data_IF_078260328952
#
_entry.id   IF_078260328952
#
_cell.length_a   1.000
_cell.length_b   1.000
_cell.length_c   1.000
_cell.angle_alpha   90.00
_cell.angle_beta   90.00
_cell.angle_gamma   90.00
#
_symmetry.space_group_name_H-M   'P 1'
#
loop_
_entity.id
_entity.type
_entity.pdbx_description
1 polymer ?
#
# COMPACT_ATOMS: atom_id res chain seq x y z
N UNK A 1 -12.79 -41.02 3.73
CA UNK A 1 -11.97 -41.15 3.45
C UNK A 1 -10.90 -39.81 4.01
N UNK A 2 -10.93 -38.88 3.79
CA UNK A 2 -9.91 -37.39 4.68
C UNK A 2 -10.42 -37.44 6.43
N UNK A 3 -11.73 -37.50 6.48
CA UNK A 3 -11.59 -37.89 8.06
C UNK A 3 -11.06 -39.01 8.37
N UNK A 4 -11.34 -40.02 7.79
CA UNK A 4 -10.46 -41.65 8.36
C UNK A 4 -8.63 -41.59 8.44
N UNK A 5 -8.17 -40.48 7.63
CA UNK A 5 -6.73 -40.29 7.61
C UNK A 5 -6.14 -39.14 8.63
N UNK A 6 -7.10 -38.39 8.60
CA UNK A 6 -6.73 -37.00 9.48
C UNK A 6 -7.86 -36.65 10.40
N UNK A 7 -8.35 -37.12 10.81
CA UNK A 7 -9.55 -36.99 12.01
C UNK A 7 -9.68 -35.90 12.07
N UNK A 8 -9.62 -35.48 13.09
CA UNK A 8 -10.47 -34.22 13.70
C UNK A 8 -9.70 -32.82 13.30
N UNK A 9 -8.51 -33.21 12.85
CA UNK A 9 -8.02 -31.93 11.78
C UNK A 9 -8.11 -31.75 10.55
N UNK A 10 -9.13 -32.61 9.82
CA UNK A 10 -9.49 -32.58 8.61
C UNK A 10 -10.35 -31.39 8.28
N UNK A 11 -9.73 -30.76 7.03
CA UNK A 11 -10.90 -30.03 5.95
C UNK A 11 -12.18 -30.24 6.43
N UNK A 12 -13.44 -29.31 6.64
CA UNK A 12 -14.58 -29.11 6.11
C UNK A 12 -14.79 -29.88 5.14
N UNK A 13 -16.17 -31.04 4.74
CA UNK A 13 -16.48 -31.11 3.12
C UNK A 13 -16.54 -29.57 2.51
N UNK A 14 -17.14 -28.66 2.62
CA UNK A 14 -16.77 -27.31 2.06
C UNK A 14 -15.90 -26.97 1.52
N UNK A 15 -14.83 -26.77 2.42
CA UNK A 15 -13.40 -26.30 1.82
C UNK A 15 -12.80 -26.91 1.14
N UNK A 16 -12.98 -28.70 1.11
CA UNK A 16 -12.36 -29.61 0.64
C UNK A 16 -12.77 -29.38 -0.83
N UNK A 17 -14.21 -28.88 -1.11
CA UNK A 17 -14.63 -29.07 -2.52
C UNK A 17 -14.22 -27.50 -3.04
N UNK A 18 -13.89 -26.63 -2.65
CA UNK A 18 -13.53 -25.23 -2.91
C UNK A 18 -12.40 -25.48 -3.17
N UNK A 19 -11.51 -26.32 -2.99
CA UNK A 19 -9.91 -26.59 -3.11
C UNK A 19 -9.92 -27.49 -4.05
N UNK A 20 -10.78 -28.00 -4.50
CA UNK A 20 -10.96 -29.25 -5.64
C UNK A 20 -11.48 -28.38 -6.95
N UNK A 21 -12.24 -27.72 -6.94
CA UNK A 21 -13.12 -26.58 -7.45
C UNK A 21 -11.76 -25.77 -8.41
N UNK A 22 -10.85 -25.30 -7.53
CA UNK A 22 -9.41 -24.65 -7.48
C UNK A 22 -8.42 -25.17 -7.96
N UNK A 23 -8.19 -26.23 -7.66
CA UNK A 23 -7.45 -27.04 -8.58
C UNK A 23 -7.93 -27.76 -9.96
N UNK A 24 -9.04 -27.89 -9.96
CA UNK A 24 -9.81 -28.12 -11.34
C UNK A 24 -9.51 -27.11 -12.43
N UNK A 25 -9.31 -25.56 -11.57
CA UNK A 25 -9.49 -24.09 -12.75
C UNK A 25 -8.18 -24.29 -13.01
N UNK A 26 -6.88 -24.97 -12.56
CA UNK A 26 -5.73 -24.95 -12.77
C UNK A 26 -4.72 -23.72 -12.12
N UNK A 27 -5.45 -23.95 -10.86
CA UNK A 27 -4.46 -23.23 -9.64
C UNK A 27 -3.79 -24.17 -9.62
N UNK A 28 -2.52 -24.36 -9.33
CA UNK A 28 -1.71 -25.06 -8.84
C UNK A 28 -0.30 -24.58 -7.29
N UNK A 29 -0.87 -23.03 -6.86
CA UNK A 29 -0.35 -22.74 -5.85
C UNK A 29 -1.30 -23.00 -4.51
N UNK A 30 -0.92 -23.29 -3.55
CA UNK A 30 -1.37 -24.17 -2.21
C UNK A 30 -1.17 -23.27 -1.55
N UNK A 31 -0.47 -21.32 -1.58
CA UNK A 31 -0.64 -20.64 -0.76
C UNK A 31 -1.47 -19.91 -0.45
N UNK A 32 -1.88 -19.14 0.07
CA UNK A 32 -2.83 -17.99 -0.01
C UNK A 32 -2.57 -16.88 -0.83
N UNK A 33 -3.68 -17.15 -1.75
CA UNK A 33 -3.62 -15.92 -2.87
C UNK A 33 -3.54 -14.32 -2.46
N UNK A 34 -3.22 -13.29 -2.73
CA UNK A 34 -3.25 -12.26 -2.37
C UNK A 34 -4.33 -11.79 -2.12
N UNK A 35 -4.64 -11.71 -0.52
CA UNK A 35 -6.07 -11.27 -0.34
C UNK A 35 -6.47 -10.05 -0.42
N UNK A 36 -7.61 -9.45 -1.11
CA UNK A 36 -8.11 -8.40 -1.12
C UNK A 36 -8.06 -8.04 0.20
N UNK A 37 -7.48 -6.76 0.67
CA UNK A 37 -7.25 -5.82 2.07
C UNK A 37 -8.21 -4.93 1.34
N UNK A 38 -8.56 -4.71 2.49
CA UNK A 38 -10.07 -3.16 2.42
C UNK A 38 -9.01 -2.36 1.46
N UNK A 39 -9.13 -1.86 0.76
CA UNK A 39 -8.93 -0.31 0.45
C UNK A 39 -8.97 0.93 0.98
N UNK A 40 -8.04 1.46 2.30
CA UNK A 40 -8.69 2.29 3.15
C UNK A 40 -8.84 3.40 2.34
N UNK A 41 -10.55 3.63 3.01
CA UNK A 41 -11.01 4.76 2.89
C UNK A 41 -10.73 5.92 2.13
N UNK A 42 -9.20 6.37 2.55
CA UNK A 42 -8.58 7.47 2.06
C UNK A 42 -7.81 7.05 1.05
N UNK A 43 -7.47 6.06 0.57
CA UNK A 43 -6.43 5.56 -0.80
C UNK A 43 -7.39 5.00 -1.99
N UNK A 44 -8.50 6.26 -2.13
CA UNK A 44 -8.66 5.80 -3.44
C UNK A 44 -8.06 6.14 -4.34
N UNK A 45 -8.00 5.90 -5.77
CA UNK A 45 -7.40 6.21 -6.63
C UNK A 45 -7.52 7.72 -7.07
N UNK A 46 -8.54 8.42 -6.65
CA UNK A 46 -8.48 10.18 -7.39
C UNK A 46 -7.62 10.75 -6.05
N UNK A 47 -7.72 10.51 -5.00
CA UNK A 47 -6.75 10.77 -4.08
C UNK A 47 -4.99 10.56 -4.09
N UNK A 48 -5.05 9.19 -4.32
CA UNK A 48 -4.01 8.76 -5.29
C UNK A 48 -3.08 9.23 -6.05
N UNK A 49 -3.82 9.69 -7.28
CA UNK A 49 -3.64 10.64 -8.50
C UNK A 49 -3.32 12.03 -8.27
N UNK A 50 -4.26 13.07 -7.42
CA UNK A 50 -3.79 14.26 -6.97
C UNK A 50 -2.78 14.27 -6.25
N UNK A 51 -2.41 13.53 -5.04
CA UNK A 51 -1.16 13.47 -4.57
C UNK A 51 0.21 13.43 -5.38
N UNK A 52 0.33 12.31 -6.46
CA UNK A 52 1.18 12.04 -7.55
C UNK A 52 1.05 13.73 -7.65
N UNK A 53 0.47 14.14 -8.35
CA UNK A 53 0.33 16.05 -9.21
C UNK A 53 1.06 16.50 -8.03
N UNK A 54 0.70 16.77 -7.16
CA UNK A 54 0.92 17.80 -5.88
C UNK A 54 2.17 16.89 -5.63
N UNK A 55 2.98 16.32 -5.13
CA UNK A 55 4.16 15.95 -5.59
C UNK A 55 5.29 16.04 -6.34
N UNK A 56 4.90 16.19 -7.72
CA UNK A 56 5.30 16.37 -8.78
C UNK A 56 5.87 17.86 -9.54
N UNK A 57 4.52 18.44 -8.88
CA UNK A 57 4.59 20.18 -9.15
C UNK A 57 5.41 20.60 -7.69
N UNK A 58 5.24 19.87 -6.54
CA UNK A 58 6.15 20.99 -5.99
C UNK A 58 6.75 18.89 -4.96
N UNK A 59 8.12 18.95 -5.17
CA UNK A 59 8.51 17.72 -4.42
C UNK A 59 9.15 18.12 -3.14
N UNK A 60 8.86 19.52 -2.21
CA UNK A 60 9.54 20.09 -1.16
C UNK A 60 8.16 19.75 -0.49
N UNK A 61 6.77 19.77 -0.33
CA UNK A 61 6.09 20.02 0.03
C UNK A 61 5.45 19.30 1.41
N UNK A 62 5.64 19.29 2.11
CA UNK A 62 5.76 18.80 3.57
C UNK A 62 4.13 18.10 3.80
N UNK A 63 4.38 16.84 4.43
CA UNK A 63 3.17 15.69 4.60
C UNK A 63 1.72 16.86 5.11
N UNK A 64 1.91 17.69 6.63
CA UNK A 64 1.19 18.81 6.23
C UNK A 64 0.31 19.29 5.38
N UNK A 65 1.01 20.47 4.69
CA UNK A 65 0.43 20.78 3.70
C UNK A 65 -0.43 20.13 2.47
N UNK A 66 0.14 18.71 2.54
CA UNK A 66 -1.04 18.34 1.55
C UNK A 66 -2.01 17.59 2.21
N UNK A 67 -1.61 17.41 3.23
CA UNK A 67 -3.11 16.66 4.35
C UNK A 67 -4.31 18.15 4.18
N UNK A 68 -3.71 18.92 4.49
CA UNK A 68 -4.51 20.19 4.08
C UNK A 68 -5.07 20.61 2.97
N UNK A 69 -4.32 20.65 1.92
CA UNK A 69 -4.80 20.36 0.56
C UNK A 69 -5.94 19.64 0.05
N UNK A 70 -5.65 17.99 0.48
CA UNK A 70 -6.02 17.17 -0.15
C UNK A 70 -7.61 17.01 1.12
N UNK A 71 -7.88 17.63 2.14
CA UNK A 71 -8.37 16.97 3.09
C UNK A 71 -8.32 15.78 3.35
N UNK A 72 -7.13 15.30 3.14
CA UNK A 72 -7.03 13.30 3.65
C UNK A 72 -6.46 13.63 4.84
N UNK A 73 -6.35 12.85 6.31
CA UNK A 73 -5.57 12.41 7.17
C UNK A 73 -4.21 12.00 7.00
N UNK A 74 -3.67 13.10 7.65
CA UNK A 74 -1.78 12.66 7.38
C UNK A 74 -1.53 11.34 7.33
N UNK A 75 -1.97 10.50 8.42
CA UNK A 75 -1.75 8.82 8.03
C UNK A 75 -1.81 8.11 7.02
N UNK A 76 -3.17 9.08 6.47
CA UNK A 76 -3.27 8.06 4.84
C UNK A 76 -2.85 8.85 4.01
N UNK A 77 -2.05 10.08 3.90
CA UNK A 77 -1.01 10.15 2.80
C UNK A 77 0.02 9.36 3.24
N UNK A 78 0.91 9.68 4.77
CA UNK A 78 1.93 8.72 4.66
C UNK A 78 1.99 7.03 4.35
N UNK A 79 0.51 6.25 4.41
CA UNK A 79 0.54 5.31 3.95
C UNK A 79 0.37 5.22 2.39
N UNK A 80 -0.24 5.98 1.33
CA UNK A 80 -0.32 6.23 0.01
C UNK A 80 1.12 6.75 -0.54
N UNK A 81 1.77 7.38 0.02
CA UNK A 81 3.70 8.06 -0.16
C UNK A 81 4.20 6.69 -0.13
N UNK A 82 3.96 5.65 1.04
CA UNK A 82 4.85 4.45 1.11
C UNK A 82 4.34 3.26 0.55
N UNK A 83 3.24 3.23 0.28
CA UNK A 83 2.56 1.93 -0.17
C UNK A 83 2.15 2.26 -1.65
N UNK A 84 1.88 2.93 -2.39
CA UNK A 84 1.24 3.34 -3.70
C UNK A 84 2.54 4.46 -4.62
N UNK A 85 3.25 5.41 -4.02
CA UNK A 85 3.60 5.72 -4.71
C UNK A 85 5.56 5.81 -4.33
N UNK A 86 5.60 4.56 -3.66
CA UNK A 86 7.20 3.99 -3.90
C UNK A 86 7.98 5.06 -2.85
N UNK A 87 7.87 5.80 -1.95
CA UNK A 87 8.58 6.37 -0.90
C UNK A 87 9.53 7.56 -1.32
N UNK A 88 8.58 9.13 -1.86
CA UNK A 88 8.93 10.03 -2.27
C UNK A 88 9.99 10.56 -1.59
N UNK A 89 10.18 10.35 -0.25
CA UNK A 89 11.20 11.44 1.09
C UNK A 89 12.45 10.33 1.11
N UNK A 90 12.89 10.56 -0.03
CA UNK A 90 14.16 10.85 0.17
C UNK A 90 14.62 12.36 0.15
N UNK A 91 14.44 12.85 1.24
CA UNK A 91 15.44 14.57 1.15
C UNK A 91 16.37 14.32 0.78
N UNK A 92 16.28 15.07 -0.72
CA UNK A 92 17.52 15.45 -1.39
C UNK A 92 17.71 16.77 -0.02
N UNK A 93 19.14 16.32 0.64
CA UNK A 93 19.46 17.19 1.61
C UNK A 93 19.72 18.87 0.80
N UNK A 94 19.53 19.28 0.94
CA UNK A 94 19.00 21.02 0.14
C UNK A 94 20.97 21.14 0.87
N UNK A 95 21.77 21.33 -0.12
CA UNK A 95 23.60 21.63 0.02
C UNK A 95 23.26 22.54 0.71
N UNK A 96 23.65 22.02 2.28
CA UNK A 96 24.13 23.31 3.16
C UNK A 96 25.20 24.59 3.09
N UNK A 97 24.18 25.77 2.54
CA UNK A 97 25.01 26.91 2.18
C UNK A 97 25.95 27.64 3.31
N UNK A 98 26.88 27.51 2.79
CA UNK A 98 27.77 27.85 4.33
C UNK A 98 27.15 29.41 4.72
N UNK A 99 27.26 29.92 5.61
CA UNK A 99 26.78 31.41 6.13
C UNK A 99 27.76 33.24 5.48
N UNK A 100 28.90 32.20 5.37
CA UNK A 100 30.12 32.87 5.04
C UNK A 100 30.05 33.42 3.62
N UNK A 101 28.70 33.81 2.74
CA UNK A 101 29.01 34.27 1.20
C UNK A 101 28.09 35.20 1.34
N UNK A 102 28.10 36.11 2.37
CA UNK A 102 27.54 37.55 3.16
C UNK A 102 28.58 38.58 2.89
N UNK A 103 29.19 38.81 1.58
CA UNK A 103 30.32 39.69 0.90
C UNK A 103 29.46 40.90 0.47
N UNK A 104 29.16 42.00 1.69
CA UNK A 104 28.38 43.13 1.31
C UNK A 104 27.63 43.80 0.46
#
# INVERSE_FOLDING_TARGET
MLQKAYGESTLSKTRAYEWYKEFKSGRDVMEDLLRSSRPSTSATEVNIAKLKETVTENPHSTLREIAAELSVSHESIRTILTNHLGGVTKHVAARLVPKDLNFL
#
